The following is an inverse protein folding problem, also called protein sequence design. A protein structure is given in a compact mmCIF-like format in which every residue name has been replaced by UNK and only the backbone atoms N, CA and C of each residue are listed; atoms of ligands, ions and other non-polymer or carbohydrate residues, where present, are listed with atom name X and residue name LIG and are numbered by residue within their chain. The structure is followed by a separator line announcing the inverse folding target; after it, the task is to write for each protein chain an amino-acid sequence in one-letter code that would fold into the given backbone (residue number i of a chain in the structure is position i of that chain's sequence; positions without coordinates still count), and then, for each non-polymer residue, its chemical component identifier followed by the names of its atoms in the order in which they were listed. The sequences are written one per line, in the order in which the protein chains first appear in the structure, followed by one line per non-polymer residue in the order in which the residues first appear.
data_IF_870912481533
#
_entry.id   IF_870912481533
#
_cell.length_a   1.000
_cell.length_b   1.000
_cell.length_c   1.000
_cell.angle_alpha   90.00
_cell.angle_beta   90.00
_cell.angle_gamma   90.00
#
_symmetry.space_group_name_H-M   'P 1'
#
loop_
_entity.id
_entity.type
_entity.pdbx_description
1 polymer ?
#
# COMPACT_ATOMS: atom_id res chain seq x y z
N UNK A 1 -1.91 -54.18 -8.09
CA UNK A 1 -1.66 -52.59 -9.13
C UNK A 1 -0.22 -52.21 -9.17
N UNK A 2 0.06 -51.99 -10.52
CA UNK A 2 1.48 -51.64 -10.84
C UNK A 2 1.50 -50.50 -9.79
N UNK A 3 2.81 -50.11 -9.56
CA UNK A 3 3.50 -49.23 -9.36
C UNK A 3 2.97 -47.88 -9.80
N UNK A 4 3.10 -47.53 -11.17
CA UNK A 4 2.47 -46.82 -12.01
C UNK A 4 1.21 -46.49 -11.22
N UNK A 5 0.44 -47.18 -11.70
CA UNK A 5 -0.83 -46.99 -11.11
C UNK A 5 -1.23 -46.27 -9.64
N UNK A 6 -0.19 -46.71 -8.75
CA UNK A 6 -0.29 -46.35 -7.51
C UNK A 6 0.19 -44.90 -7.54
N UNK A 7 1.32 -44.07 -8.39
CA UNK A 7 2.06 -43.04 -8.33
C UNK A 7 0.65 -42.52 -9.02
N UNK A 8 -0.29 -42.69 -10.11
CA UNK A 8 -0.90 -41.68 -10.93
C UNK A 8 -1.96 -41.81 -9.56
N UNK A 9 -2.41 -42.62 -9.06
CA UNK A 9 -3.47 -42.27 -8.27
C UNK A 9 -3.05 -41.41 -6.87
N UNK A 10 -1.67 -41.37 -6.76
CA UNK A 10 -1.24 -40.46 -5.46
C UNK A 10 -1.54 -39.16 -5.97
N UNK A 11 -0.52 -38.99 -7.21
CA UNK A 11 -0.48 -37.51 -8.16
C UNK A 11 -2.08 -37.02 -8.41
N UNK A 12 -2.69 -37.89 -8.70
CA UNK A 12 -4.48 -37.12 -8.97
C UNK A 12 -4.53 -36.98 -7.84
N UNK A 13 -4.73 -37.61 -6.45
CA UNK A 13 -4.79 -37.04 -5.28
C UNK A 13 -4.82 -35.53 -4.34
N UNK A 14 -3.13 -35.66 -5.19
CA UNK A 14 -2.85 -34.63 -4.15
C UNK A 14 -2.78 -33.66 -5.20
N UNK A 15 -3.25 -33.70 -6.72
CA UNK A 15 -3.50 -32.35 -7.31
C UNK A 15 -5.08 -31.90 -7.07
N UNK A 16 -6.14 -33.04 -7.05
CA UNK A 16 -7.32 -32.50 -6.55
C UNK A 16 -7.24 -31.45 -5.10
N UNK A 17 -6.51 -32.35 -4.09
CA UNK A 17 -6.19 -31.76 -2.89
C UNK A 17 -5.44 -30.11 -2.94
N UNK A 18 -4.82 -29.84 -4.07
CA UNK A 18 -4.00 -28.40 -3.74
C UNK A 18 -4.92 -27.71 -4.71
N UNK A 19 -5.42 -28.07 -5.64
CA UNK A 19 -5.88 -27.20 -6.44
C UNK A 19 -7.53 -27.26 -6.11
N UNK A 20 -8.80 -28.11 -5.80
CA UNK A 20 -9.61 -28.73 -5.45
C UNK A 20 -10.01 -27.64 -4.09
N UNK A 21 -8.99 -27.78 -3.11
CA UNK A 21 -9.15 -27.28 -2.05
C UNK A 21 -9.51 -25.27 -2.20
N UNK A 22 -8.82 -24.84 -2.48
CA UNK A 22 -8.47 -23.26 -3.00
C UNK A 22 -10.07 -23.17 -3.47
N UNK A 23 -10.16 -23.62 -5.10
CA UNK A 23 -11.25 -23.57 -5.59
C UNK A 23 -12.37 -23.51 -5.09
N UNK A 24 -12.85 -24.76 -4.25
CA UNK A 24 -13.71 -25.25 -3.75
C UNK A 24 -14.11 -23.31 -2.11
N UNK A 25 -12.64 -22.97 -1.82
CA UNK A 25 -12.76 -21.95 -0.34
C UNK A 25 -13.11 -20.61 -1.72
N UNK A 26 -12.39 -20.85 -2.93
CA UNK A 26 -13.23 -19.48 -3.55
C UNK A 26 -14.37 -19.64 -4.06
N UNK A 27 -15.38 -20.81 -4.19
CA UNK A 27 -16.41 -21.08 -4.70
C UNK A 27 -17.43 -20.41 -3.74
N UNK A 28 -16.79 -20.89 -2.11
CA UNK A 28 -17.92 -20.68 -1.15
C UNK A 28 -17.59 -19.01 -0.50
N UNK A 29 -16.69 -18.50 -0.66
CA UNK A 29 -16.29 -17.31 0.09
C UNK A 29 -17.34 -16.50 -0.85
N UNK A 30 -18.07 -15.46 -0.25
CA UNK A 30 -19.18 -14.42 -0.69
C UNK A 30 -18.10 -13.47 -1.13
N UNK A 31 -18.82 -12.72 -2.79
CA UNK A 31 -18.15 -11.42 -3.03
C UNK A 31 -17.98 -10.51 -1.88
N UNK A 32 -17.06 -9.44 -2.78
CA UNK A 32 -16.69 -8.30 -1.70
C UNK A 32 -18.34 -7.45 -2.11
N UNK A 33 -18.97 -8.01 -3.00
CA UNK A 33 -20.14 -6.76 -2.80
C UNK A 33 -21.19 -7.41 -2.14
N UNK A 34 -21.02 -8.62 -1.93
CA UNK A 34 -22.22 -9.27 -0.83
C UNK A 34 -21.78 -9.51 0.64
N UNK A 35 -20.45 -9.01 0.90
CA UNK A 35 -19.72 -8.98 1.34
C UNK A 35 -20.21 -7.22 1.96
N UNK A 36 -19.99 -6.74 1.54
CA UNK A 36 -20.19 -4.60 1.46
C UNK A 36 -21.76 -4.65 2.00
N UNK A 37 -22.73 -5.44 1.07
CA UNK A 37 -24.11 -5.25 1.53
C UNK A 37 -24.44 -6.01 2.80
N UNK A 38 -23.57 -7.04 3.53
CA UNK A 38 -24.04 -6.38 4.96
C UNK A 38 -23.19 -6.05 6.16
N UNK A 39 -22.60 -5.29 5.67
CA UNK A 39 -21.64 -3.99 6.42
C UNK A 39 -23.08 -2.67 7.00
N UNK A 40 -23.08 -2.78 7.87
CA UNK A 40 -23.67 -1.25 8.84
C UNK A 40 -23.64 -0.09 7.68
N UNK A 41 -24.42 0.72 7.38
CA UNK A 41 -24.52 1.54 6.93
C UNK A 41 -23.10 2.44 6.92
N UNK A 42 -23.17 2.65 8.17
CA UNK A 42 -21.34 3.71 7.98
C UNK A 42 -20.64 3.23 7.72
N UNK A 43 -19.96 1.56 7.55
CA UNK A 43 -19.00 1.25 6.85
C UNK A 43 -19.36 0.47 5.37
N UNK A 44 -20.44 0.89 5.31
CA UNK A 44 -20.72 0.80 3.69
C UNK A 44 -20.33 2.20 3.07
N UNK A 45 -20.61 3.68 3.77
CA UNK A 45 -20.10 4.88 3.47
C UNK A 45 -18.86 4.93 3.92
N UNK A 46 -17.92 4.72 4.14
CA UNK A 46 -16.70 4.60 4.48
C UNK A 46 -15.64 3.81 3.60
N UNK A 47 -16.61 2.48 2.90
CA UNK A 47 -15.88 1.43 2.10
C UNK A 47 -16.39 2.64 0.73
N UNK A 48 -16.86 2.88 0.78
CA UNK A 48 -17.02 3.78 -0.71
C UNK A 48 -16.51 5.23 -0.97
N UNK A 49 -16.47 5.52 0.27
CA UNK A 49 -15.53 7.24 0.23
C UNK A 49 -13.85 7.07 0.08
N UNK A 50 -13.21 6.02 0.53
CA UNK A 50 -12.08 5.17 0.97
C UNK A 50 -11.31 4.22 0.11
N UNK A 51 -12.26 3.43 -0.44
CA UNK A 51 -12.54 2.13 -0.82
C UNK A 51 -10.90 1.82 -1.85
N UNK A 52 -10.73 3.01 -2.92
CA UNK A 52 -10.21 2.99 -3.96
C UNK A 52 -8.83 3.54 -3.10
N UNK A 53 -9.07 4.68 -2.32
CA UNK A 53 -7.82 5.40 -1.42
C UNK A 53 -7.06 3.60 -0.83
N UNK A 54 -7.75 3.43 -0.86
CA UNK A 54 -6.94 2.45 0.58
C UNK A 54 -6.41 0.66 -0.40
N UNK A 55 -6.97 1.21 -1.80
CA UNK A 55 -6.66 0.09 -3.06
C UNK A 55 -5.17 0.20 -2.96
N UNK A 56 -5.00 1.54 -3.45
CA UNK A 56 -4.06 2.41 -3.90
C UNK A 56 -2.69 2.14 -2.75
N UNK A 57 -2.93 2.83 -1.76
CA UNK A 57 -2.16 2.73 -0.50
C UNK A 57 -1.73 1.39 0.13
N UNK A 58 -2.71 -0.06 -0.70
CA UNK A 58 -2.33 -1.34 -0.42
C UNK A 58 -1.11 -1.16 -1.46
N UNK A 59 -1.53 -1.42 -2.73
CA UNK A 59 -0.64 -1.44 -4.06
C UNK A 59 0.63 -1.28 -3.50
N UNK A 60 0.77 0.51 -3.24
CA UNK A 60 1.85 1.20 -2.84
C UNK A 60 3.20 0.31 -1.89
N UNK A 61 1.89 -0.22 -0.78
CA UNK A 61 2.62 -0.47 0.37
C UNK A 61 3.53 -2.03 -0.08
N UNK A 62 2.80 -2.88 -0.91
CA UNK A 62 3.15 -3.92 -1.22
C UNK A 62 4.49 -3.50 -2.88
N UNK A 63 4.19 -2.54 -3.23
CA UNK A 63 5.41 -2.35 -3.84
C UNK A 63 6.53 -1.73 -3.29
N UNK A 64 6.41 -0.93 -2.12
CA UNK A 64 7.42 -0.60 -1.21
C UNK A 64 8.08 -2.16 0.15
N UNK A 65 7.32 -3.05 0.17
CA UNK A 65 7.26 -4.14 0.69
C UNK A 65 8.40 -5.31 -0.43
N UNK A 66 8.18 -5.11 -1.42
CA UNK A 66 8.86 -5.95 -2.78
C UNK A 66 10.25 -4.78 -2.59
N UNK A 67 11.28 -3.63 -2.56
CA UNK A 67 11.96 -2.99 -2.54
C UNK A 67 12.37 -2.91 -1.38
N UNK A 68 11.97 -3.20 -0.08
CA UNK A 68 12.24 -3.57 1.35
C UNK A 68 13.05 -5.00 0.90
N UNK A 69 12.39 -5.95 0.35
CA UNK A 69 12.72 -7.37 0.46
C UNK A 69 14.10 -7.87 -0.18
N UNK A 70 14.47 -6.38 -1.34
CA UNK A 70 15.76 -6.50 -2.22
C UNK A 70 16.87 -6.28 -1.40
N UNK A 71 16.28 -5.88 0.06
CA UNK A 71 18.18 -5.21 1.32
C UNK A 71 18.47 -6.41 1.92
N UNK A 72 19.37 -7.22 1.61
CA UNK A 72 19.67 -7.70 3.21
C UNK A 72 19.53 -7.29 4.64
N UNK A 73 19.09 -5.88 5.05
CA UNK A 73 18.42 -5.20 6.03
C UNK A 73 16.99 -5.91 6.53
N UNK A 74 16.68 -6.42 7.59
CA UNK A 74 15.05 -6.49 8.06
C UNK A 74 14.13 -5.50 7.21
N UNK A 75 13.24 -5.18 7.12
CA UNK A 75 12.12 -4.92 6.13
C UNK A 75 11.73 -3.53 7.44
N UNK A 76 11.62 -3.73 8.61
CA UNK A 76 11.69 -2.80 9.77
C UNK A 76 12.50 -2.00 9.46
N UNK A 77 13.93 -2.07 9.76
CA UNK A 77 14.97 -1.54 9.25
C UNK A 77 14.57 -0.32 8.01
N UNK A 78 14.90 -1.09 6.73
CA UNK A 78 14.27 -0.42 5.77
C UNK A 78 13.44 0.45 5.96
N UNK A 79 12.05 0.00 5.94
CA UNK A 79 10.74 0.93 6.47
C UNK A 79 10.91 2.17 7.36
N UNK A 80 12.01 1.91 8.48
CA UNK A 80 12.41 3.15 9.46
C UNK A 80 13.06 4.22 8.59
N UNK A 81 14.03 3.82 8.00
CA UNK A 81 15.08 4.53 6.72
C UNK A 81 14.43 5.07 6.15
N UNK A 82 13.00 4.71 5.47
CA UNK A 82 12.75 5.78 4.50
C UNK A 82 11.89 6.95 5.11
N UNK A 83 11.09 5.90 6.29
CA UNK A 83 10.70 7.06 6.82
C UNK A 83 11.46 8.55 7.60
N UNK A 84 12.46 7.67 7.80
CA UNK A 84 13.10 9.13 8.76
C UNK A 84 13.74 9.83 7.52
N UNK A 85 14.43 9.39 6.18
CA UNK A 85 14.68 10.43 4.86
C UNK A 85 13.06 11.40 4.54
N UNK A 86 11.96 10.30 4.59
CA UNK A 86 10.87 11.42 4.08
C UNK A 86 10.38 12.67 5.39
N UNK A 87 11.19 12.11 6.29
CA UNK A 87 10.84 12.92 7.76
C UNK A 87 12.25 14.42 7.23
N UNK A 88 13.22 14.20 6.85
CA UNK A 88 14.05 15.12 6.77
C UNK A 88 14.20 15.63 5.29
N UNK A 89 13.74 15.00 4.47
CA UNK A 89 13.12 16.32 3.18
C UNK A 89 11.98 17.26 3.25
N UNK A 90 10.94 16.26 4.20
CA UNK A 90 9.99 17.11 4.62
C UNK A 90 10.40 18.42 5.10
N UNK A 91 11.14 18.47 6.26
CA UNK A 91 11.58 19.27 7.03
C UNK A 91 12.49 20.31 6.39
N UNK A 92 13.53 19.93 5.49
CA UNK A 92 14.12 20.73 4.30
C UNK A 92 13.29 21.69 3.61
N UNK A 93 12.38 20.84 2.69
CA UNK A 93 11.31 21.45 1.97
C UNK A 93 10.57 22.95 3.08
N UNK A 94 9.98 22.52 4.23
CA UNK A 94 9.33 23.50 4.89
C UNK A 94 10.29 24.97 5.54
N UNK A 95 11.18 24.12 5.43
CA UNK A 95 12.81 25.15 6.11
C UNK A 95 13.23 26.34 4.86
N UNK A 96 12.97 25.71 3.60
CA UNK A 96 13.16 26.63 2.20
C UNK A 96 11.90 27.42 2.47
N UNK A 97 10.67 27.09 2.56
CA UNK A 97 9.40 27.87 2.13
C UNK A 97 9.77 29.07 2.83
N UNK A 98 9.91 28.27 4.53
CA UNK A 98 9.99 29.74 5.21
C UNK A 98 11.12 30.54 4.94
N UNK A 99 12.09 30.14 4.01
CA UNK A 99 13.55 31.40 3.90
C UNK A 99 12.44 31.77 2.95
N UNK A 100 12.03 32.03 1.66
CA UNK A 100 11.56 31.79 0.50
C UNK A 100 10.47 33.13 0.37
N UNK A 101 9.62 32.98 2.26
CA UNK A 101 8.50 33.86 2.25
C UNK A 101 8.81 34.87 3.04
N UNK A 102 10.36 34.74 3.82
CA UNK A 102 11.23 35.94 4.14
C UNK A 102 11.51 36.64 3.55
N UNK A 103 12.16 36.31 2.12
CA UNK A 103 13.29 37.08 0.97
C UNK A 103 11.44 37.69 0.10
N UNK A 104 10.49 37.20 -0.29
CA UNK A 104 9.51 37.86 -0.49
C UNK A 104 9.11 39.22 0.16
N UNK A 105 9.09 38.22 1.26
CA UNK A 105 8.29 39.70 2.27
C UNK A 105 9.13 41.13 2.19
N UNK A 106 10.74 40.57 2.50
CA UNK A 106 11.73 41.96 2.51
C UNK A 106 12.26 42.60 0.87
N UNK A 107 11.38 41.76 0.21
CA UNK A 107 11.17 42.15 -1.41
C UNK A 107 10.32 43.36 -1.52
N UNK A 108 9.10 42.68 -1.11
CA UNK A 108 7.90 43.71 -0.65
C UNK A 108 7.63 44.92 -0.29
N UNK A 109 8.46 44.87 0.70
CA UNK A 109 8.88 45.65 1.89
C UNK A 109 10.31 46.90 0.96
N UNK A 110 10.74 46.53 0.59
CA UNK A 110 11.37 47.25 -0.36
C UNK A 110 11.34 48.51 -1.78
N UNK A 111 10.33 47.38 -2.38
CA UNK A 111 9.55 48.23 -2.98
C UNK A 111 8.44 49.21 -2.90
N UNK A 112 7.49 48.62 -1.25
CA UNK A 112 6.65 49.66 -0.80
C UNK A 112 7.58 51.34 -0.39
N UNK A 113 8.70 50.79 0.12
CA UNK A 113 9.93 52.04 0.24
C UNK A 113 10.36 52.53 -0.39
N UNK A 114 10.54 51.94 -1.92
CA UNK A 114 10.68 53.03 -2.87
C UNK A 114 10.67 53.42 -3.75
N UNK A 115 9.34 53.54 -4.00
CA UNK A 115 8.71 54.44 -4.04
C UNK A 115 8.70 55.83 -3.81
N UNK A 116 9.61 57.04 -4.09
CA UNK A 116 9.38 58.52 -3.75
C UNK A 116 10.49 58.89 -4.94
#
# INVERSE_FOLDING_TARGET
MSRAGLWAKTIAGGLLMVVGGPAFVEYLRPSDEELRKRYNPDLQKRSAEQGNRKAQEFDDYVGKLKEWSKSDKSIWYAAQEELDQKRAVLEAQRAQEKEQTRTQREEMRKEMLGEK
#
